data_IF_384327119344
#
_entry.id   IF_384327119344
#
_cell.length_a   1.000
_cell.length_b   1.000
_cell.length_c   1.000
_cell.angle_alpha   90.00
_cell.angle_beta   90.00
_cell.angle_gamma   90.00
#
_symmetry.space_group_name_H-M   'P 1'
#
loop_
_entity.id
_entity.type
_entity.pdbx_description
1 polymer ?
#
# COMPACT_ATOMS: atom_id res chain seq x y z
N UNK A 1 45.88 -79.47 27.48
CA UNK A 1 45.23 -79.00 25.99
C UNK A 1 43.49 -79.11 26.54
N UNK A 2 42.80 -79.11 27.04
CA UNK A 2 41.70 -79.40 27.98
C UNK A 2 40.17 -78.84 27.64
N UNK A 3 41.01 -77.58 28.33
CA UNK A 3 39.68 -76.52 28.66
C UNK A 3 39.13 -75.40 28.10
N UNK A 4 39.73 -75.43 27.14
CA UNK A 4 38.89 -74.46 26.10
C UNK A 4 38.04 -74.82 25.37
N UNK A 5 37.67 -76.24 25.68
CA UNK A 5 36.03 -77.14 24.64
C UNK A 5 35.39 -76.74 25.47
N UNK A 6 34.95 -76.74 26.87
CA UNK A 6 33.61 -77.24 27.56
C UNK A 6 33.03 -75.26 27.41
N UNK A 7 33.67 -74.55 27.48
CA UNK A 7 32.66 -73.47 27.79
C UNK A 7 31.79 -72.83 26.47
N UNK A 8 32.74 -73.30 25.45
CA UNK A 8 31.64 -72.56 23.82
C UNK A 8 30.57 -73.36 23.78
N UNK A 9 30.60 -74.65 23.83
CA UNK A 9 29.66 -75.53 24.07
C UNK A 9 28.08 -75.09 24.96
N UNK A 10 28.54 -74.34 26.28
CA UNK A 10 27.35 -74.51 27.15
C UNK A 10 27.16 -72.66 26.69
N UNK A 11 27.69 -71.58 26.20
CA UNK A 11 26.92 -70.79 25.61
C UNK A 11 26.27 -70.38 24.20
N UNK A 12 26.76 -71.76 23.46
CA UNK A 12 26.12 -72.02 22.56
C UNK A 12 24.90 -72.28 22.78
N UNK A 13 24.59 -73.78 23.42
CA UNK A 13 23.15 -74.04 24.36
C UNK A 13 22.13 -73.03 24.68
N UNK A 14 22.97 -71.89 25.34
CA UNK A 14 22.14 -70.93 25.99
C UNK A 14 21.65 -69.75 25.02
N UNK A 15 22.24 -69.49 23.61
CA UNK A 15 21.89 -68.48 23.12
C UNK A 15 20.88 -69.31 21.89
N UNK A 16 21.19 -70.59 21.77
CA UNK A 16 19.73 -71.37 20.91
C UNK A 16 18.75 -71.06 21.90
N UNK A 17 18.73 -71.39 22.90
CA UNK A 17 17.24 -71.69 23.93
C UNK A 17 16.61 -69.90 24.32
N UNK A 18 17.58 -68.74 24.13
CA UNK A 18 17.13 -68.08 24.07
C UNK A 18 16.62 -67.28 22.75
N UNK A 19 17.14 -67.48 21.38
CA UNK A 19 16.39 -67.66 20.23
C UNK A 19 15.39 -68.28 19.58
N UNK A 20 15.33 -69.70 20.17
CA UNK A 20 14.49 -70.58 20.50
C UNK A 20 12.85 -69.71 21.14
N UNK A 21 13.23 -69.07 22.05
CA UNK A 21 11.92 -68.70 22.97
C UNK A 21 11.69 -66.93 22.22
N UNK A 22 12.69 -66.35 22.05
CA UNK A 22 12.07 -65.07 21.22
C UNK A 22 11.01 -65.35 19.56
N UNK A 23 12.28 -66.26 19.05
CA UNK A 23 10.82 -66.77 17.95
C UNK A 23 9.32 -66.63 18.50
N UNK A 24 9.46 -68.06 19.19
CA UNK A 24 8.12 -68.11 19.86
C UNK A 24 6.99 -67.29 20.66
N UNK A 25 7.67 -66.36 21.08
CA UNK A 25 7.75 -64.88 21.81
C UNK A 25 7.05 -63.67 20.37
N UNK A 26 7.39 -63.91 19.68
CA UNK A 26 7.10 -63.27 18.51
C UNK A 26 5.97 -64.07 17.39
N UNK A 27 6.00 -65.21 17.35
CA UNK A 27 4.68 -66.08 17.06
C UNK A 27 3.62 -65.73 17.43
N UNK A 28 3.67 -65.53 19.19
CA UNK A 28 2.69 -65.50 20.25
C UNK A 28 2.11 -63.87 19.87
N UNK A 29 3.21 -63.24 19.68
CA UNK A 29 2.85 -61.31 19.63
C UNK A 29 2.02 -61.41 17.91
N UNK A 30 2.19 -62.19 16.98
CA UNK A 30 1.71 -62.02 15.35
C UNK A 30 0.71 -62.53 15.58
N UNK A 31 0.61 -63.65 16.04
CA UNK A 31 -1.19 -64.92 16.42
C UNK A 31 -1.82 -64.37 17.13
N UNK A 32 -1.83 -63.55 18.05
CA UNK A 32 -2.88 -62.61 19.16
C UNK A 32 -3.99 -62.24 18.13
N UNK A 33 -4.47 -62.58 17.40
CA UNK A 33 -5.92 -62.35 17.07
C UNK A 33 -6.53 -61.16 17.81
N UNK A 34 -6.00 -60.00 17.28
CA UNK A 34 -6.77 -58.57 18.04
C UNK A 34 -8.28 -58.80 17.97
N UNK A 35 -8.75 -58.23 18.55
CA UNK A 35 -10.17 -58.48 18.83
C UNK A 35 -10.79 -57.03 18.28
N UNK A 36 -12.26 -57.46 17.58
CA UNK A 36 -12.76 -56.47 16.96
C UNK A 36 -12.83 -55.17 17.50
N UNK A 37 -12.58 -55.32 18.83
CA UNK A 37 -12.81 -54.68 19.77
C UNK A 37 -11.88 -53.66 19.97
N UNK A 38 -10.74 -54.30 20.13
CA UNK A 38 -8.88 -53.36 20.32
C UNK A 38 -9.32 -53.06 18.91
N UNK A 39 -9.01 -53.32 17.90
CA UNK A 39 -8.99 -52.38 16.33
C UNK A 39 -10.10 -51.39 16.40
N UNK A 40 -11.15 -51.50 17.05
CA UNK A 40 -12.01 -50.45 16.98
C UNK A 40 -11.33 -49.25 17.95
N UNK A 41 -10.89 -49.41 18.81
CA UNK A 41 -10.07 -48.64 20.10
C UNK A 41 -9.00 -47.91 19.43
N UNK A 42 -7.99 -48.86 18.41
CA UNK A 42 -6.90 -48.11 18.02
C UNK A 42 -7.26 -46.93 16.89
N UNK A 43 -8.44 -47.70 16.20
CA UNK A 43 -8.71 -46.54 14.88
C UNK A 43 -9.85 -45.60 15.36
N UNK A 44 -10.51 -45.69 16.63
CA UNK A 44 -11.29 -44.55 17.40
C UNK A 44 -11.23 -43.47 17.71
N UNK A 45 -9.50 -43.49 17.90
CA UNK A 45 -8.79 -42.12 18.14
C UNK A 45 -8.73 -41.22 16.66
N UNK A 46 -7.87 -42.87 15.66
CA UNK A 46 -7.89 -41.57 14.92
C UNK A 46 -8.94 -41.37 14.02
N UNK A 47 -10.14 -41.95 14.13
CA UNK A 47 -11.29 -41.46 13.46
C UNK A 47 -11.68 -40.38 14.32
N UNK A 48 -11.69 -40.37 15.61
CA UNK A 48 -12.50 -38.80 15.81
C UNK A 48 -11.26 -38.03 16.12
N UNK A 49 -9.50 -37.92 15.40
CA UNK A 49 -9.12 -36.88 15.20
C UNK A 49 -9.51 -36.71 13.46
N UNK A 50 -10.15 -37.40 12.66
CA UNK A 50 -10.66 -37.40 11.74
C UNK A 50 -11.68 -36.69 11.67
N UNK A 51 -12.47 -36.69 12.36
CA UNK A 51 -13.95 -36.13 12.59
C UNK A 51 -13.62 -35.02 12.95
N UNK A 52 -13.28 -34.70 13.69
CA UNK A 52 -12.76 -33.20 14.59
C UNK A 52 -11.91 -32.35 13.22
N UNK A 53 -11.14 -32.74 12.90
CA UNK A 53 -10.29 -32.09 11.45
C UNK A 53 -10.96 -31.83 10.70
N UNK A 54 -12.32 -32.92 10.21
CA UNK A 54 -13.31 -32.76 9.35
C UNK A 54 -14.29 -31.33 9.63
N UNK A 55 -14.64 -31.44 11.27
CA UNK A 55 -15.58 -30.62 11.77
C UNK A 55 -15.07 -28.91 12.01
N UNK A 56 -13.62 -29.18 12.11
CA UNK A 56 -13.38 -27.57 12.15
C UNK A 56 -12.72 -26.74 10.85
N UNK A 57 -12.55 -27.72 9.94
CA UNK A 57 -11.66 -27.19 9.00
C UNK A 57 -12.83 -26.88 8.10
N UNK A 58 -13.75 -27.26 7.89
CA UNK A 58 -15.38 -26.08 6.95
C UNK A 58 -15.61 -24.60 7.92
N UNK A 59 -15.76 -24.98 9.25
CA UNK A 59 -16.03 -23.62 10.00
C UNK A 59 -15.11 -22.38 10.04
N UNK A 60 -13.77 -23.05 9.90
CA UNK A 60 -12.58 -21.94 9.77
C UNK A 60 -11.90 -21.90 8.66
N UNK A 61 -12.10 -22.42 7.27
CA UNK A 61 -11.89 -22.34 6.07
C UNK A 61 -13.02 -21.41 5.22
N UNK A 62 -13.91 -21.79 5.87
CA UNK A 62 -15.27 -20.85 4.94
C UNK A 62 -15.51 -19.51 5.36
N UNK A 63 -15.24 -19.69 6.35
CA UNK A 63 -15.09 -18.33 6.68
C UNK A 63 -14.05 -17.26 6.34
N UNK A 64 -13.33 -17.59 6.23
CA UNK A 64 -12.23 -17.06 5.61
C UNK A 64 -12.22 -17.15 3.94
N UNK A 65 -12.37 -17.67 3.03
CA UNK A 65 -12.72 -18.00 1.41
C UNK A 65 -14.12 -17.84 1.24
N UNK A 66 -15.09 -17.42 1.49
CA UNK A 66 -16.60 -16.77 1.33
C UNK A 66 -17.18 -15.82 2.22
N UNK A 67 -16.70 -15.72 3.44
CA UNK A 67 -17.10 -14.32 4.02
C UNK A 67 -16.05 -13.56 4.39
N UNK A 68 -15.60 -13.23 2.84
CA UNK A 68 -14.99 -11.88 3.48
C UNK A 68 -15.62 -11.22 4.20
N UNK A 69 -14.84 -10.63 5.77
CA UNK A 69 -15.38 -9.36 6.14
C UNK A 69 -15.55 -8.18 5.40
N UNK A 70 -16.53 -8.56 5.42
CA UNK A 70 -17.46 -6.84 4.36
C UNK A 70 -17.26 -6.21 5.81
N UNK A 71 -16.35 -5.28 5.84
CA UNK A 71 -16.15 -4.03 6.88
C UNK A 71 -16.97 -2.79 6.63
N UNK A 72 -17.38 -3.06 7.49
CA UNK A 72 -19.13 -1.72 7.38
C UNK A 72 -18.62 -0.78 6.80
N UNK A 73 -19.17 0.00 5.96
CA UNK A 73 -18.86 1.11 5.43
C UNK A 73 -18.25 2.10 6.36
N UNK A 74 -19.60 2.18 7.47
CA UNK A 74 -19.04 3.48 8.94
C UNK A 74 -17.69 3.11 9.06
N UNK A 75 -17.03 1.80 9.65
CA UNK A 75 -15.76 1.26 9.50
C UNK A 75 -14.28 1.93 8.47
N UNK A 76 -15.35 1.78 7.26
CA UNK A 76 -13.94 2.67 6.08
C UNK A 76 -14.27 4.11 6.11
N UNK A 77 -15.25 4.59 6.43
CA UNK A 77 -15.45 6.35 6.60
C UNK A 77 -14.41 6.65 7.95
N UNK A 78 -15.52 5.77 9.09
CA UNK A 78 -14.03 6.25 10.12
C UNK A 78 -12.28 6.10 9.39
N UNK A 79 -11.85 5.01 8.47
CA UNK A 79 -10.74 5.21 8.21
C UNK A 79 -10.46 6.15 7.55
N UNK A 80 -10.73 6.33 6.68
CA UNK A 80 -10.81 7.53 5.82
C UNK A 80 -10.42 9.08 6.40
N UNK A 81 -11.21 9.00 7.62
CA UNK A 81 -10.82 10.06 8.11
C UNK A 81 -9.44 9.98 9.05
N UNK A 82 -9.62 8.77 9.91
CA UNK A 82 -7.88 8.45 10.25
C UNK A 82 -6.94 8.63 9.38
N UNK A 83 -7.25 8.73 7.62
CA UNK A 83 -5.96 8.82 7.07
C UNK A 83 -5.50 10.20 6.88
N UNK A 84 -6.75 10.98 7.12
CA UNK A 84 -6.69 12.51 6.66
C UNK A 84 -6.01 13.04 8.05
N UNK A 85 -6.40 11.94 9.25
CA UNK A 85 -5.70 12.59 10.86
C UNK A 85 -4.14 12.51 10.64
N UNK A 86 -3.37 10.96 10.20
CA UNK A 86 -2.21 11.22 9.83
C UNK A 86 -1.73 12.11 9.12
N UNK A 87 -2.53 12.85 7.85
CA UNK A 87 -1.60 13.58 6.93
C UNK A 87 -1.41 14.95 7.69
N UNK A 88 -2.56 14.93 8.06
CA UNK A 88 -2.20 16.36 9.20
C UNK A 88 -1.67 16.59 10.22
N UNK A 89 -0.85 15.34 11.10
CA UNK A 89 0.25 14.59 11.66
C UNK A 89 1.27 14.70 10.97
N UNK A 90 1.85 14.26 9.98
CA UNK A 90 2.85 14.64 8.98
C UNK A 90 2.85 15.73 8.58
N UNK A 91 2.12 17.25 8.17
CA UNK A 91 1.99 18.42 7.54
C UNK A 91 2.59 18.69 9.09
N UNK A 92 2.17 18.74 10.15
CA UNK A 92 2.31 19.56 11.64
C UNK A 92 4.25 18.62 12.05
N UNK A 93 4.26 18.10 11.93
CA UNK A 93 5.83 17.29 11.88
C UNK A 93 6.75 17.77 10.66
N UNK A 94 6.49 18.59 9.71
CA UNK A 94 7.07 19.18 8.77
C UNK A 94 7.06 20.66 8.90
N UNK A 95 6.23 21.25 9.04
CA UNK A 95 6.17 22.49 9.39
C UNK A 95 6.36 22.54 11.16
N UNK A 96 6.64 22.00 11.83
CA UNK A 96 7.68 21.89 12.91
C UNK A 96 8.87 21.59 13.33
N UNK A 97 9.72 20.85 12.83
CA UNK A 97 11.03 20.16 12.73
C UNK A 97 11.76 20.92 11.06
N UNK A 98 12.79 21.65 11.49
CA UNK A 98 13.56 21.98 10.36
C UNK A 98 14.56 21.52 10.16
N UNK A 99 14.96 20.27 11.14
CA UNK A 99 16.53 19.43 10.88
C UNK A 99 15.64 18.20 9.77
N UNK A 100 15.99 18.17 8.61
CA UNK A 100 15.62 17.29 7.54
C UNK A 100 15.69 15.66 8.42
N UNK A 101 16.66 15.35 8.72
CA UNK A 101 17.03 14.22 9.51
C UNK A 101 16.02 13.89 10.60
N UNK A 102 15.87 14.62 11.39
CA UNK A 102 15.08 14.43 12.40
C UNK A 102 13.62 14.37 11.75
N UNK A 103 13.35 15.28 10.91
CA UNK A 103 11.99 15.59 10.46
C UNK A 103 11.59 14.07 9.89
N UNK A 104 12.32 13.54 8.84
CA UNK A 104 12.26 12.30 8.41
C UNK A 104 12.43 11.26 9.56
N UNK A 105 12.74 11.20 10.31
CA UNK A 105 12.46 10.44 11.34
C UNK A 105 11.41 10.22 12.01
N UNK A 106 10.91 11.19 12.06
CA UNK A 106 9.09 11.14 13.22
C UNK A 106 8.29 11.16 11.64
N UNK A 107 8.89 11.88 10.58
CA UNK A 107 7.43 11.40 9.79
C UNK A 107 7.41 10.06 9.67
N UNK A 108 8.18 8.98 8.92
CA UNK A 108 8.32 7.55 9.27
C UNK A 108 7.20 6.93 9.68
N UNK A 109 7.64 7.13 11.28
CA UNK A 109 6.00 5.74 11.71
C UNK A 109 4.78 6.35 11.25
N UNK A 110 4.59 7.75 11.36
CA UNK A 110 2.88 8.22 10.62
C UNK A 110 2.68 7.74 9.31
N UNK A 111 3.54 7.98 8.52
CA UNK A 111 3.57 7.17 7.17
C UNK A 111 3.28 5.62 6.91
N UNK A 112 3.99 4.89 7.97
CA UNK A 112 4.01 3.40 7.64
C UNK A 112 2.38 3.23 8.25
N UNK A 113 1.97 3.82 8.99
CA UNK A 113 0.71 3.89 9.20
C UNK A 113 -0.35 4.30 8.38
N UNK A 114 -0.29 4.95 7.79
CA UNK A 114 -0.98 5.67 6.54
C UNK A 114 -0.82 4.70 5.50
N UNK A 115 0.00 4.11 5.54
CA UNK A 115 0.27 3.27 4.16
C UNK A 115 -0.17 1.61 4.74
N UNK A 116 0.04 1.36 5.69
CA UNK A 116 -1.54 -0.12 6.54
C UNK A 116 -2.41 0.39 6.74
N UNK A 117 -3.03 1.23 7.22
CA UNK A 117 -4.12 1.78 6.18
C UNK A 117 -5.03 1.61 5.44
N UNK A 118 -4.19 2.47 4.25
CA UNK A 118 -4.73 2.27 3.11
C UNK A 118 -4.45 0.57 2.14
N UNK A 119 -3.77 0.28 3.15
CA UNK A 119 -3.17 -1.17 2.41
C UNK A 119 -4.12 -2.43 2.64
N UNK A 120 -4.46 -2.33 4.03
CA UNK A 120 -5.35 -2.92 4.84
C UNK A 120 -6.78 -2.74 4.04
N UNK A 121 -7.42 -1.51 3.88
CA UNK A 121 -8.36 -1.66 3.47
C UNK A 121 -9.13 -1.44 2.13
N UNK A 122 -8.10 -1.42 1.03
CA UNK A 122 -7.80 -1.17 -0.28
C UNK A 122 -9.22 -2.26 -1.11
N UNK A 123 -9.31 -3.02 -0.68
CA UNK A 123 -10.15 -3.52 -1.84
C UNK A 123 -11.56 -3.63 -1.13
N UNK A 124 -11.57 -3.12 0.04
CA UNK A 124 -13.10 -2.57 0.90
C UNK A 124 -13.60 -1.02 0.47
N UNK A 125 -12.63 -0.41 0.37
CA UNK A 125 -12.97 0.74 -0.49
C UNK A 125 -13.12 0.68 -2.06
N UNK A 126 -12.21 -0.22 -3.09
CA UNK A 126 -12.64 -0.33 -4.19
C UNK A 126 -14.26 -1.00 -4.33
N UNK A 127 -14.67 -2.04 -3.17
CA UNK A 127 -15.84 -2.06 -3.85
C UNK A 127 -17.44 -0.94 -3.39
N UNK A 128 -16.88 -0.08 -2.50
CA UNK A 128 -17.19 0.60 -1.77
C UNK A 128 -17.64 2.38 -2.64
N UNK A 129 -17.06 2.37 -3.79
CA UNK A 129 -16.47 3.28 -4.10
C UNK A 129 -17.47 4.72 -4.57
N UNK A 130 -18.61 3.56 -4.52
CA UNK A 130 -19.93 4.57 -5.15
C UNK A 130 -20.67 4.93 -4.26
N UNK A 131 -20.69 4.81 -2.88
CA UNK A 131 -20.95 4.78 -1.89
C UNK A 131 -20.76 5.83 -0.65
N UNK A 132 -19.19 6.14 -1.26
CA UNK A 132 -18.53 7.62 -0.53
C UNK A 132 -19.31 8.76 -0.96
N UNK A 133 -19.13 9.76 -0.26
CA UNK A 133 -19.50 11.21 -0.48
C UNK A 133 -18.15 11.57 -1.09
N UNK A 134 -18.41 12.84 -2.23
CA UNK A 134 -17.80 13.27 -3.02
C UNK A 134 -16.40 13.76 -2.08
N UNK A 135 -16.33 14.48 -0.71
CA UNK A 135 -15.47 14.50 0.01
C UNK A 135 -14.81 13.79 0.34
N UNK A 136 -15.27 12.56 0.70
CA UNK A 136 -14.36 11.54 1.83
C UNK A 136 -13.89 10.25 0.13
N UNK A 137 -13.87 10.87 -1.21
CA UNK A 137 -12.90 10.49 -2.26
C UNK A 137 -12.01 11.20 -2.41
N UNK A 138 -12.01 12.33 -2.51
CA UNK A 138 -11.17 13.59 -2.41
C UNK A 138 -10.17 13.28 -1.14
N UNK A 139 -10.59 13.23 -0.04
CA UNK A 139 -9.38 12.82 1.03
C UNK A 139 -8.59 11.77 0.38
N UNK A 140 -9.25 10.26 0.41
CA UNK A 140 -9.08 8.76 -0.18
C UNK A 140 -8.39 8.93 -1.01
N UNK A 141 -8.61 9.91 -2.55
CA UNK A 141 -7.65 10.26 -3.63
C UNK A 141 -6.20 10.80 -3.30
N UNK A 142 -6.11 12.10 -2.32
CA UNK A 142 -5.12 13.06 -1.64
C UNK A 142 -4.33 11.64 -0.74
N UNK A 143 -4.77 10.93 0.10
CA UNK A 143 -4.24 9.74 0.84
C UNK A 143 -3.54 8.86 -0.25
N UNK A 144 -3.84 8.39 -1.76
CA UNK A 144 -3.65 7.40 -1.92
C UNK A 144 -1.89 8.14 -2.74
N UNK A 145 -2.43 9.42 -3.54
CA UNK A 145 -1.25 10.31 -4.39
C UNK A 145 -0.17 9.89 -2.70
N UNK A 146 -0.41 10.57 -2.00
CA UNK A 146 0.33 10.89 -0.74
C UNK A 146 1.20 9.80 -0.48
N UNK A 147 1.01 8.33 -0.71
CA UNK A 147 1.62 7.54 -0.62
C UNK A 147 1.99 6.85 -2.13
N UNK A 148 1.94 7.91 -2.24
CA UNK A 148 2.94 7.39 -3.80
C UNK A 148 1.71 6.27 -4.65
N UNK A 149 0.83 5.62 -4.32
CA UNK A 149 -0.32 4.75 -5.15
C UNK A 149 -1.29 5.17 -6.06
N UNK A 150 -0.30 5.23 -7.11
CA UNK A 150 -0.79 6.17 -8.38
C UNK A 150 -2.15 5.69 -9.11
N UNK A 151 -1.99 3.92 -8.84
CA UNK A 151 -2.98 2.97 -9.68
C UNK A 151 -4.83 3.50 -9.27
N UNK A 152 -4.66 3.35 -7.47
CA UNK A 152 -5.47 3.89 -6.44
C UNK A 152 -5.84 5.47 -6.51
N UNK A 153 -5.39 5.60 -6.61
CA UNK A 153 -5.22 7.51 -6.73
C UNK A 153 -6.25 7.73 -7.69
N UNK A 154 -5.67 7.38 -9.23
CA UNK A 154 -6.39 7.40 -10.38
C UNK A 154 -7.91 6.73 -10.62
N UNK A 155 -7.92 5.28 -9.86
CA UNK A 155 -9.04 4.74 -9.35
C UNK A 155 -10.31 5.86 -8.99
N UNK A 156 -9.99 6.35 -8.05
CA UNK A 156 -11.04 7.05 -7.00
C UNK A 156 -10.90 8.44 -7.99
N UNK A 157 -9.95 9.06 -8.62
CA UNK A 157 -10.28 9.95 -9.15
C UNK A 157 -11.31 10.61 -10.52
N UNK A 158 -11.17 9.25 -11.08
CA UNK A 158 -11.81 9.37 -11.86
C UNK A 158 -13.37 8.83 -11.63
N UNK A 159 -13.82 7.97 -10.22
CA UNK A 159 -15.06 8.20 -10.04
C UNK A 159 -15.09 9.55 -9.20
N UNK A 160 -14.40 10.36 -8.56
CA UNK A 160 -14.96 11.89 -8.46
C UNK A 160 -15.32 12.61 -9.56
N UNK A 161 -14.14 12.99 -10.34
CA UNK A 161 -14.19 13.80 -11.79
C UNK A 161 -16.23 12.99 -12.77
N UNK A 162 -16.20 11.78 -12.05
CA UNK A 162 -17.61 10.96 -13.30
C UNK A 162 -18.69 11.80 -12.01
N UNK A 163 -18.44 12.05 -11.15
CA UNK A 163 -19.74 12.76 -10.05
C UNK A 163 -20.34 14.40 -10.66
N UNK A 164 -22.09 14.06 -10.63
CA UNK A 164 -22.41 15.74 -11.04
C UNK A 164 -22.74 16.96 -10.20
N UNK A 165 -22.17 16.52 -9.21
CA UNK A 165 -22.16 18.12 -7.76
C UNK A 165 -21.22 18.32 -7.60
N UNK A 166 -19.97 18.03 -8.39
CA UNK A 166 -18.50 18.83 -7.92
C UNK A 166 -18.73 20.37 -7.98
N UNK A 167 -18.54 21.13 -7.20
CA UNK A 167 -17.97 22.35 -7.53
C UNK A 167 -16.89 22.89 -8.30
N UNK A 168 -16.74 23.73 -9.07
CA UNK A 168 -15.62 23.86 -9.72
C UNK A 168 -14.46 23.32 -9.26
N UNK A 169 -13.60 24.11 -7.70
CA UNK A 169 -13.17 23.78 -7.33
C UNK A 169 -12.60 22.21 -7.27
N UNK A 170 -13.47 21.33 -6.57
CA UNK A 170 -13.56 20.11 -6.75
C UNK A 170 -13.11 19.79 -7.94
N UNK A 171 -13.77 19.73 -8.82
CA UNK A 171 -13.75 19.63 -10.60
C UNK A 171 -11.77 19.90 -10.51
N UNK A 172 -11.24 20.83 -10.56
CA UNK A 172 -10.30 21.26 -10.98
C UNK A 172 -9.03 20.86 -9.77
N UNK A 173 -9.32 20.84 -8.36
CA UNK A 173 -8.64 19.67 -7.50
C UNK A 173 -8.62 18.56 -8.34
N UNK A 174 -9.87 17.89 -8.70
CA UNK A 174 -9.44 16.28 -9.13
C UNK A 174 -8.53 16.06 -10.37
N UNK A 175 -8.94 17.07 -11.17
CA UNK A 175 -8.11 16.94 -12.49
C UNK A 175 -6.79 17.12 -12.53
N UNK A 176 -6.47 17.98 -11.67
CA UNK A 176 -4.81 18.46 -10.82
C UNK A 176 -4.61 16.52 -10.10
N UNK A 177 -5.58 16.31 -8.94
CA UNK A 177 -4.92 14.84 -8.78
C UNK A 177 -4.67 13.82 -10.17
N UNK A 178 -5.36 13.62 -11.00
CA UNK A 178 -5.66 12.75 -12.17
C UNK A 178 -4.05 13.07 -12.87
N UNK A 179 -3.77 14.29 -12.93
CA UNK A 179 -2.44 14.78 -13.54
C UNK A 179 -0.96 14.30 -12.97
N UNK A 180 -1.49 14.78 -11.51
CA UNK A 180 -0.29 14.05 -10.74
C UNK A 180 -0.12 12.87 -10.48
N UNK A 181 -1.43 11.78 -10.27
CA UNK A 181 -1.26 10.27 -10.66
C UNK A 181 -1.08 9.52 -11.91
N UNK A 182 -0.69 10.36 -13.04
CA UNK A 182 -0.29 10.49 -14.67
C UNK A 182 1.60 10.19 -14.54
N UNK A 183 1.98 11.24 -13.63
CA UNK A 183 3.50 11.44 -13.56
C UNK A 183 3.68 10.38 -12.71
N UNK A 184 3.34 9.68 -11.74
CA UNK A 184 3.62 8.89 -11.00
C UNK A 184 4.11 7.36 -11.61
N UNK A 185 5.34 6.69 -11.44
CA UNK A 185 5.68 5.90 -11.80
C UNK A 185 5.00 4.69 -11.84
N UNK A 186 3.78 4.14 -13.05
CA UNK A 186 2.90 2.57 -12.43
C UNK A 186 2.86 2.29 -13.83
N UNK A 187 2.08 1.30 -13.89
CA UNK A 187 0.75 0.65 -14.84
C UNK A 187 0.26 2.15 -15.84
N UNK A 188 -0.09 3.11 -15.15
CA UNK A 188 -1.08 4.05 -15.72
C UNK A 188 -0.31 5.28 -15.95
N UNK A 189 1.09 5.27 -16.00
CA UNK A 189 2.07 6.25 -16.18
C UNK A 189 2.08 6.73 -17.71
N UNK A 190 1.19 7.91 -18.08
CA UNK A 190 0.89 8.88 -18.93
C UNK A 190 1.56 10.31 -18.73
N UNK A 191 2.56 10.45 -18.97
CA UNK A 191 3.22 11.77 -19.09
C UNK A 191 2.61 13.07 -19.72
N UNK A 192 1.96 12.59 -20.82
CA UNK A 192 1.50 13.24 -22.15
C UNK A 192 0.57 13.68 -21.45
N UNK A 193 -0.81 12.66 -21.28
CA UNK A 193 -2.09 13.02 -20.78
C UNK A 193 -1.83 13.49 -19.80
N UNK A 194 -1.18 13.44 -18.51
CA UNK A 194 -0.91 14.33 -17.61
C UNK A 194 -0.64 15.62 -17.40
N UNK A 195 0.28 15.94 -18.84
CA UNK A 195 0.03 17.44 -19.24
C UNK A 195 -0.75 18.08 -19.78
N UNK A 196 -1.58 17.48 -20.25
CA UNK A 196 -2.76 17.83 -21.33
C UNK A 196 -4.06 17.97 -20.04
N UNK A 197 -3.80 17.34 -18.96
CA UNK A 197 -4.98 17.68 -17.68
C UNK A 197 -4.40 19.29 -17.24
N UNK A 198 -2.88 19.45 -16.95
CA UNK A 198 -2.43 20.84 -16.38
C UNK A 198 -2.50 22.03 -17.63
N UNK A 199 -2.69 21.53 -18.67
CA UNK A 199 -2.46 22.76 -19.80
C UNK A 199 -3.57 23.26 -19.28
N UNK A 200 -5.14 22.42 -19.50
CA UNK A 200 -6.88 22.77 -19.83
C UNK A 200 -6.51 23.30 -18.39
N UNK A 201 -6.56 22.84 -16.96
CA UNK A 201 -6.39 23.64 -15.75
C UNK A 201 -5.72 24.74 -15.84
N UNK A 202 -4.51 25.12 -16.21
CA UNK A 202 -4.03 26.40 -16.47
C UNK A 202 -4.45 27.28 -17.24
N UNK A 203 -5.10 26.73 -18.41
CA UNK A 203 -5.66 27.67 -19.56
C UNK A 203 -7.51 28.38 -19.19
N UNK A 204 -8.19 27.36 -18.17
CA UNK A 204 -9.49 27.49 -17.37
C UNK A 204 -8.56 28.61 -16.31
N UNK A 205 -7.93 28.80 -15.53
CA UNK A 205 -7.46 29.69 -14.42
C UNK A 205 -7.04 30.97 -14.95
N UNK A 206 -6.31 31.06 -16.01
CA UNK A 206 -5.49 32.27 -16.34
C UNK A 206 -6.94 32.79 -17.12
N UNK A 207 -7.93 32.63 -17.00
CA UNK A 207 -8.81 33.74 -17.50
C UNK A 207 -9.50 34.26 -16.19
N UNK A 208 -9.49 33.44 -15.08
CA UNK A 208 -9.74 33.97 -13.88
C UNK A 208 -9.15 34.98 -13.02
N UNK A 209 -10.03 36.15 -12.99
CA UNK A 209 -9.46 37.33 -12.08
C UNK A 209 -9.64 37.09 -10.56
N UNK A 210 -9.28 36.49 -9.69
CA UNK A 210 -9.83 36.42 -8.40
C UNK A 210 -8.37 35.95 -7.82
N UNK A 211 -8.18 36.12 -6.39
CA UNK A 211 -7.25 36.23 -6.10
C UNK A 211 -6.58 34.62 -5.57
N UNK A 212 -8.44 34.03 -5.29
CA UNK A 212 -7.87 32.43 -4.98
C UNK A 212 -7.29 31.50 -5.98
N UNK A 213 -8.14 32.02 -7.05
CA UNK A 213 -7.57 30.92 -8.55
C UNK A 213 -6.52 31.68 -9.07
N UNK A 214 -5.45 32.80 -8.28
CA UNK A 214 -4.51 33.17 -8.39
C UNK A 214 -3.44 32.15 -7.67
N UNK A 215 -3.58 32.10 -6.44
CA UNK A 215 -2.94 31.33 -5.47
C UNK A 215 -3.17 29.58 -6.20
N UNK A 216 -3.88 29.26 -6.65
CA UNK A 216 -4.46 27.58 -6.93
C UNK A 216 -3.02 27.62 -8.33
N UNK A 217 -3.50 28.58 -9.24
CA UNK A 217 -2.33 28.95 -10.24
C UNK A 217 -0.91 28.52 -10.19
N UNK A 218 -0.61 29.28 -9.43
CA UNK A 218 1.04 29.64 -8.63
C UNK A 218 1.00 28.25 -8.23
N UNK A 219 0.15 27.42 -7.08
CA UNK A 219 0.43 25.76 -6.74
C UNK A 219 0.73 25.07 -8.08
N UNK A 220 -0.48 25.05 -8.95
CA UNK A 220 -0.60 23.97 -9.99
C UNK A 220 0.92 24.52 -10.68
N UNK A 221 1.12 25.57 -11.02
CA UNK A 221 2.42 25.48 -11.71
C UNK A 221 3.44 24.70 -11.55
N UNK A 222 3.78 25.37 -10.01
CA UNK A 222 4.72 24.73 -9.28
C UNK A 222 4.70 23.03 -9.28
N UNK A 223 3.40 22.28 -8.96
CA UNK A 223 3.55 21.38 -9.02
C UNK A 223 3.30 20.43 -10.38
N UNK A 224 3.21 21.05 -11.50
CA UNK A 224 3.12 20.70 -12.71
C UNK A 224 4.73 20.41 -13.13
N UNK A 225 5.76 21.87 -12.23
CA UNK A 225 6.82 22.26 -13.13
C UNK A 225 7.73 20.81 -12.24
N UNK A 226 7.56 20.69 -11.27
CA UNK A 226 8.41 19.30 -10.09
C UNK A 226 7.72 18.16 -11.21
N UNK A 227 6.51 18.09 -11.59
CA UNK A 227 6.13 16.52 -11.94
C UNK A 227 7.20 16.70 -13.52
N UNK A 228 7.11 17.38 -14.06
CA UNK A 228 8.10 17.08 -15.20
C UNK A 228 9.33 17.66 -14.81
N UNK A 229 9.72 18.12 -13.89
CA UNK A 229 11.82 18.15 -13.50
C UNK A 229 12.21 16.50 -13.22
N UNK A 230 11.05 15.87 -12.23
CA UNK A 230 11.79 14.90 -11.64
C UNK A 230 11.07 13.43 -13.07
N UNK A 231 10.10 13.36 -13.71
CA UNK A 231 10.05 11.85 -14.88
C UNK A 231 9.56 12.80 -16.29
N UNK A 232 9.51 13.99 -16.56
CA UNK A 232 8.52 14.38 -17.85
C UNK A 232 9.90 15.32 -18.40
N UNK A 233 9.41 16.30 -19.10
CA UNK A 233 10.13 17.59 -19.61
C UNK A 233 10.67 18.25 -18.84
N UNK A 234 12.68 18.18 -18.59
CA UNK A 234 12.58 19.07 -18.38
C UNK A 234 12.81 20.69 -18.83
N UNK A 235 12.89 21.05 -19.63
CA UNK A 235 12.20 22.84 -19.90
C UNK A 235 11.06 23.03 -19.78
N UNK A 236 10.10 22.45 -20.16
CA UNK A 236 8.72 22.39 -19.23
C UNK A 236 9.04 22.62 -17.86
N UNK A 237 9.40 21.66 -17.18
CA UNK A 237 9.65 21.99 -15.86
C UNK A 237 10.15 23.15 -15.14
N UNK A 238 11.02 23.65 -16.11
CA UNK A 238 12.06 24.93 -15.73
C UNK A 238 11.00 26.00 -15.87
N UNK A 239 10.48 25.66 -16.88
CA UNK A 239 9.16 27.27 -17.28
C UNK A 239 8.36 27.54 -16.16
N UNK A 240 8.12 26.52 -15.70
CA UNK A 240 6.30 26.05 -15.24
C UNK A 240 7.10 26.63 -13.93
N UNK A 241 7.96 26.09 -12.93
CA UNK A 241 8.56 27.00 -11.63
C UNK A 241 8.99 28.15 -11.85
N UNK A 242 9.63 28.86 -12.93
CA UNK A 242 9.80 30.03 -13.51
C UNK A 242 8.79 30.88 -13.22
N UNK A 243 7.85 30.49 -13.78
CA UNK A 243 6.56 31.33 -14.18
C UNK A 243 5.73 31.07 -12.93
N UNK A 244 5.89 29.94 -12.17
CA UNK A 244 5.14 30.13 -10.70
C UNK A 244 5.99 31.14 -9.41
N UNK A 245 7.25 31.41 -9.51
CA UNK A 245 8.40 32.00 -8.63
C UNK A 245 7.93 33.46 -9.20
N UNK A 246 7.53 34.09 -10.85
CA UNK A 246 7.24 35.51 -10.84
C UNK A 246 5.77 35.99 -10.80
N UNK A 247 5.13 34.85 -10.95
CA UNK A 247 3.62 34.77 -10.31
C UNK A 247 3.82 34.82 -8.41
N UNK A 248 4.58 34.78 -8.02
CA UNK A 248 4.70 34.48 -6.36
C UNK A 248 5.39 36.15 -5.88
N UNK A 249 6.15 36.85 -6.72
CA UNK A 249 6.59 37.79 -6.45
C UNK A 249 6.21 38.82 -7.15
N UNK A 250 4.76 38.86 -7.91
CA UNK A 250 4.36 39.77 -8.46
C UNK A 250 2.92 39.48 -7.10
N UNK A 251 3.10 38.57 -6.04
CA UNK A 251 1.67 38.60 -4.96
C UNK A 251 2.30 39.14 -3.75
N UNK A 252 3.42 39.63 -3.96
CA UNK A 252 4.40 40.48 -2.76
C UNK A 252 3.37 41.21 -1.85
N UNK A 253 1.85 41.29 -1.86
CA UNK A 253 1.52 42.35 -0.97
C UNK A 253 0.46 41.65 0.54
N UNK A 254 0.31 40.09 0.04
CA UNK A 254 -0.21 39.79 1.30
C UNK A 254 0.68 38.48 1.65
N UNK A 255 1.49 38.96 2.80
CA UNK A 255 1.87 37.89 3.91
C UNK A 255 3.48 37.23 4.09
N UNK A 256 3.94 36.89 4.82
CA UNK A 256 5.01 36.33 4.64
C UNK A 256 5.30 34.92 4.62
N UNK A 257 4.24 34.04 4.42
CA UNK A 257 4.64 32.60 3.30
C UNK A 257 5.49 32.34 2.77
N UNK A 258 5.76 33.48 1.76
CA UNK A 258 6.39 33.06 0.62
C UNK A 258 7.86 33.09 0.75
N UNK A 259 7.98 33.30 1.81
CA UNK A 259 9.63 32.98 1.90
C UNK A 259 10.04 31.39 1.92
N UNK A 260 9.55 30.64 2.39
CA UNK A 260 9.48 29.32 2.45
C UNK A 260 9.00 28.65 1.11
N UNK A 261 8.17 28.65 0.55
CA UNK A 261 7.69 28.67 -0.78
C UNK A 261 8.76 28.99 -1.67
N UNK A 262 9.21 29.96 -2.06
CA UNK A 262 10.33 30.50 -2.46
C UNK A 262 11.76 29.98 -2.41
N UNK A 263 12.03 29.19 -1.21
CA UNK A 263 13.24 28.62 -1.56
C UNK A 263 13.10 27.43 -1.74
N UNK A 264 11.94 26.91 -1.34
CA UNK A 264 11.33 25.18 -2.01
C UNK A 264 12.02 25.40 -3.17
N UNK A 265 11.06 26.15 -4.06
CA UNK A 265 11.07 26.33 -5.42
C UNK A 265 12.16 26.56 -5.99
N UNK A 266 12.77 27.47 -5.58
CA UNK A 266 14.74 28.00 -6.00
C UNK A 266 15.86 26.81 -5.57
N UNK A 267 15.50 26.34 -4.95
CA UNK A 267 16.07 25.06 -4.54
C UNK A 267 16.01 24.01 -5.21
N UNK A 268 14.50 23.58 -5.46
CA UNK A 268 14.41 22.63 -6.49
C UNK A 268 14.96 23.14 -8.21
N UNK A 269 14.90 24.10 -8.42
CA UNK A 269 15.65 24.08 -9.38
C UNK A 269 17.03 24.12 -9.81
N UNK A 270 17.91 24.54 -8.28
CA UNK A 270 19.07 24.48 -8.04
C UNK A 270 19.40 23.14 -8.18
N UNK A 271 19.19 22.31 -7.28
CA UNK A 271 19.40 20.98 -6.78
C UNK A 271 18.85 19.54 -8.31
N UNK A 272 17.60 19.90 -8.73
CA UNK A 272 17.37 19.24 -10.19
C UNK A 272 18.55 18.42 -10.63
N UNK A 273 18.73 17.42 -10.79
CA UNK A 273 19.23 16.71 -11.51
C UNK A 273 19.46 16.83 -12.73
N UNK A 274 20.20 17.40 -13.77
CA UNK A 274 20.53 17.94 -14.93
C UNK A 274 20.43 16.92 -16.26
N UNK A 275 19.16 17.20 -17.12
CA UNK A 275 18.55 16.50 -17.48
C UNK A 275 18.65 15.17 -17.99
N UNK A 276 17.56 14.15 -17.55
CA UNK A 276 17.40 12.94 -18.24
C UNK A 276 17.03 13.31 -19.59
N UNK A 277 17.60 12.84 -20.84
CA UNK A 277 17.14 13.23 -22.42
C UNK A 277 15.67 13.12 -22.78
N UNK A 278 14.59 14.02 -21.95
CA UNK A 278 13.51 13.28 -22.54
C UNK A 278 13.09 14.52 -23.64
N UNK A 279 12.63 14.11 -24.96
CA UNK A 279 12.21 14.50 -26.11
C UNK A 279 11.23 16.05 -25.92
N UNK A 280 11.47 17.15 -26.67
CA UNK A 280 10.94 18.55 -26.16
C UNK A 280 9.45 18.17 -26.69
N UNK A 281 8.38 18.60 -25.89
CA UNK A 281 7.21 18.14 -26.38
C UNK A 281 6.19 19.36 -26.58
N UNK A 282 5.18 19.55 -27.40
CA UNK A 282 4.37 20.42 -27.51
C UNK A 282 3.71 20.53 -26.04
N UNK A 283 2.77 21.95 -25.90
CA UNK A 283 2.38 22.27 -24.69
C UNK A 283 2.85 23.01 -23.71
N UNK A 284 4.25 23.32 -23.88
CA UNK A 284 5.01 24.05 -22.56
C UNK A 284 5.14 25.13 -23.59
#
# INVERSE_FOLDING_TARGET
MEENVIEVNNEKNSINDIVARIENLEDEIVNKKKTTLEVLRDYGGVLALIIAIGYSWPIGVWDRFIGGREESIEVLRESIITTSQLMSEINQVVASINDPNLRDGAVRPIQNRLISTLSTNKEEYNRHLKRFSTDELVQLSIAYLFVYDAVQANRVLVEVSGRADLTERQRLNAHQGLAISYYIPSEMQDTEYGRELYVGIVDELSNQIDANSSVFLISLRADWGMNELMVGDWKCGTKQVSLALEQLENWQHLADPQGFLREIYSDMLKNSPMPRPGQPVKGC
#
